data_IF_378506104729
#
_entry.id   IF_378506104729
#
_cell.length_a   1.000
_cell.length_b   1.000
_cell.length_c   1.000
_cell.angle_alpha   90.00
_cell.angle_beta   90.00
_cell.angle_gamma   90.00
#
_symmetry.space_group_name_H-M   'P 1'
#
loop_
_entity.id
_entity.type
_entity.pdbx_description
1 polymer ?
#
# COMPACT_ATOMS: atom_id res chain seq x y z
N UNK A 1 19.71 8.19 -17.09
CA UNK A 1 18.57 7.17 -17.06
C UNK A 1 17.92 7.35 -15.79
N UNK A 2 16.51 7.50 -15.81
CA UNK A 2 15.56 7.60 -14.72
C UNK A 2 15.65 6.33 -13.82
N UNK A 3 15.86 6.14 -12.54
CA UNK A 3 16.12 5.32 -11.61
C UNK A 3 14.32 4.44 -11.70
N UNK A 4 14.13 3.32 -12.29
CA UNK A 4 12.62 3.30 -12.13
C UNK A 4 12.22 2.67 -10.41
N UNK A 5 13.31 2.09 -10.13
CA UNK A 5 13.29 1.72 -8.38
C UNK A 5 13.12 2.96 -7.52
N UNK A 6 13.02 4.37 -8.09
CA UNK A 6 12.72 5.36 -7.19
C UNK A 6 11.34 6.01 -7.39
N UNK A 7 10.81 5.38 -8.11
CA UNK A 7 9.27 6.10 -8.23
C UNK A 7 8.10 4.78 -8.47
N UNK A 8 7.15 5.67 -7.65
CA UNK A 8 5.74 4.73 -7.69
C UNK A 8 4.49 5.08 -8.47
N UNK A 9 4.46 4.69 -9.23
CA UNK A 9 2.97 5.33 -10.20
C UNK A 9 2.05 4.77 -9.25
N UNK A 10 1.33 5.93 -8.65
CA UNK A 10 -0.10 6.07 -7.81
C UNK A 10 -1.19 6.09 -8.69
N UNK A 11 -1.66 7.29 -9.62
CA UNK A 11 -2.43 7.65 -10.68
C UNK A 11 -2.09 8.40 -11.99
N UNK A 12 -3.38 8.26 -12.44
CA UNK A 12 -3.45 8.74 -13.77
C UNK A 12 -4.36 9.74 -13.70
N UNK A 13 -4.06 10.92 -14.66
CA UNK A 13 -4.22 12.26 -14.45
C UNK A 13 -5.40 11.86 -15.78
N UNK A 14 -7.02 12.02 -15.67
CA UNK A 14 -7.64 11.82 -17.31
C UNK A 14 -8.35 12.83 -17.70
N UNK A 15 -8.37 13.75 -17.00
CA UNK A 15 -9.22 14.99 -17.57
C UNK A 15 -8.88 16.11 -16.49
N UNK A 16 -9.42 17.31 -16.98
CA UNK A 16 -9.81 18.44 -16.25
C UNK A 16 -11.66 18.32 -15.55
N UNK A 17 -11.44 18.82 -14.53
CA UNK A 17 -12.85 18.55 -13.97
C UNK A 17 -13.45 20.14 -13.64
N UNK A 18 -14.40 20.71 -13.81
CA UNK A 18 -14.68 21.90 -13.65
C UNK A 18 -14.03 22.88 -14.10
N UNK A 19 -14.04 24.31 -13.74
CA UNK A 19 -13.84 25.27 -14.58
C UNK A 19 -12.18 25.98 -13.59
N UNK A 20 -12.01 25.86 -12.16
CA UNK A 20 -10.94 25.87 -11.21
C UNK A 20 -10.03 25.38 -11.07
N UNK A 21 -9.45 24.62 -12.75
CA UNK A 21 -7.65 23.92 -12.39
C UNK A 21 -8.06 22.50 -11.74
N UNK A 22 -9.27 22.20 -11.12
CA UNK A 22 -9.30 20.57 -10.83
C UNK A 22 -8.94 19.78 -11.77
N UNK A 23 -8.12 18.59 -11.41
CA UNK A 23 -8.17 17.53 -12.08
C UNK A 23 -8.81 16.71 -12.00
N UNK A 24 -9.37 15.26 -12.56
CA UNK A 24 -9.78 13.89 -12.59
C UNK A 24 -9.15 13.46 -12.90
N UNK A 25 -8.31 12.15 -11.29
CA UNK A 25 -7.51 10.80 -11.05
C UNK A 25 -8.10 9.98 -11.38
N UNK A 26 -7.63 8.89 -12.07
CA UNK A 26 -7.93 7.36 -11.83
C UNK A 26 -7.18 7.06 -11.07
N UNK A 27 -7.25 6.58 -9.72
CA UNK A 27 -6.61 5.70 -8.91
C UNK A 27 -5.63 4.31 -9.40
N UNK A 28 -4.48 4.36 -9.13
CA UNK A 28 -3.68 2.83 -9.55
C UNK A 28 -3.47 2.05 -7.91
N UNK A 29 -3.74 2.99 -7.01
CA UNK A 29 -3.06 2.79 -5.78
C UNK A 29 -4.35 2.67 -4.72
N UNK A 30 -4.13 1.85 -3.70
CA UNK A 30 -5.12 1.25 -2.67
C UNK A 30 -5.42 2.24 -1.26
N UNK A 31 -4.14 3.71 -1.60
CA UNK A 31 -3.99 4.53 -0.52
C UNK A 31 -4.60 5.79 -0.78
N UNK A 32 -6.11 5.65 -0.88
CA UNK A 32 -6.48 6.68 -1.04
C UNK A 32 -6.20 8.48 -0.32
N UNK A 33 -5.39 8.42 1.14
CA UNK A 33 -4.99 9.70 0.87
C UNK A 33 -3.70 10.28 0.43
N UNK A 34 -3.11 9.07 -0.27
CA UNK A 34 -2.55 10.01 -1.40
C UNK A 34 -2.87 11.21 -2.69
N UNK A 35 -4.09 11.00 -2.48
CA UNK A 35 -5.06 11.70 -3.50
C UNK A 35 -5.83 13.11 -2.43
N UNK A 36 -5.96 12.58 -1.39
CA UNK A 36 -6.95 13.52 -0.63
C UNK A 36 -6.10 14.68 0.61
N UNK A 37 -4.73 13.70 0.95
CA UNK A 37 -4.04 14.85 1.78
C UNK A 37 -3.27 15.77 1.33
N UNK A 38 -2.98 17.24 1.71
CA UNK A 38 -1.79 17.68 1.11
C UNK A 38 -0.89 17.61 1.23
N UNK A 39 0.17 17.96 0.02
CA UNK A 39 2.10 17.60 -0.12
C UNK A 39 2.38 17.43 -1.42
N UNK A 40 3.60 17.18 -1.09
CA UNK A 40 4.21 17.18 -2.15
C UNK A 40 4.10 16.10 -3.57
N UNK A 41 4.29 16.34 -4.75
CA UNK A 41 3.81 14.73 -5.58
C UNK A 41 4.45 15.16 -7.17
N UNK A 42 5.03 14.10 -7.81
CA UNK A 42 5.54 14.55 -8.79
C UNK A 42 4.60 13.70 -9.83
N UNK A 43 4.47 14.56 -11.15
CA UNK A 43 3.79 14.31 -12.14
C UNK A 43 5.09 13.98 -13.39
N UNK A 44 4.75 12.81 -14.45
CA UNK A 44 5.44 12.76 -15.25
C UNK A 44 4.81 12.59 -16.86
N UNK A 45 5.20 12.85 -17.64
CA UNK A 45 4.13 12.87 -19.18
C UNK A 45 5.77 11.79 -19.52
N UNK A 46 5.18 10.44 -20.58
CA UNK A 46 5.60 9.82 -20.80
C UNK A 46 7.38 9.49 -20.55
N UNK A 47 8.53 10.08 -20.85
CA UNK A 47 9.64 9.86 -20.42
C UNK A 47 10.10 10.62 -20.04
N UNK A 48 9.59 11.99 -19.93
CA UNK A 48 10.18 13.19 -18.90
C UNK A 48 10.45 12.82 -17.45
N UNK A 49 11.56 13.48 -16.82
CA UNK A 49 11.91 14.02 -16.06
C UNK A 49 10.77 14.12 -14.63
N UNK A 50 10.14 13.67 -13.54
CA UNK A 50 8.91 13.69 -12.81
C UNK A 50 9.41 15.50 -12.05
N UNK A 51 8.09 15.79 -12.71
CA UNK A 51 8.34 17.29 -11.95
C UNK A 51 7.79 17.91 -10.88
N UNK A 52 7.75 18.39 -9.57
CA UNK A 52 7.59 18.37 -7.86
C UNK A 52 5.95 19.19 -8.56
N UNK A 53 4.91 18.90 -7.67
CA UNK A 53 4.06 19.36 -7.63
C UNK A 53 3.23 19.64 -6.54
N UNK A 54 2.75 20.61 -5.77
CA UNK A 54 2.21 20.37 -4.27
C UNK A 54 0.22 20.11 -4.83
N UNK A 55 -0.19 18.81 -4.10
CA UNK A 55 -1.79 18.75 -4.04
C UNK A 55 -2.25 19.46 -2.47
N UNK A 56 -2.93 20.31 -3.02
CA UNK A 56 -3.57 21.21 -2.12
C UNK A 56 -4.78 20.68 -1.75
N UNK A 57 -5.40 20.14 -2.01
CA UNK A 57 -6.42 19.18 -1.71
C UNK A 57 -6.83 17.81 -2.45
N UNK A 58 -7.63 17.19 -1.90
CA UNK A 58 -8.65 16.31 -2.75
C UNK A 58 -9.55 15.43 -2.23
N UNK A 59 -10.76 14.88 -2.94
CA UNK A 59 -11.73 13.68 -2.36
C UNK A 59 -12.50 12.63 -3.50
N UNK A 60 -12.39 11.73 -3.10
CA UNK A 60 -12.88 10.57 -3.80
C UNK A 60 -14.18 10.50 -4.04
N UNK A 61 -15.06 10.77 -5.60
CA UNK A 61 -15.96 10.42 -6.28
C UNK A 61 -16.51 9.39 -5.10
N UNK A 62 -18.05 9.41 -5.43
CA UNK A 62 -19.08 8.47 -4.77
C UNK A 62 -18.70 8.01 -5.98
N UNK A 63 -18.90 6.44 -5.44
CA UNK A 63 -19.22 5.05 -6.63
C UNK A 63 -18.38 4.53 -7.35
N UNK A 64 -16.90 5.71 -7.25
CA UNK A 64 -15.89 5.57 -8.16
C UNK A 64 -14.87 5.22 -7.54
N UNK A 65 -13.86 4.68 -8.39
CA UNK A 65 -12.57 4.69 -7.85
C UNK A 65 -11.65 5.70 -8.55
N UNK A 66 -12.20 7.19 -8.59
CA UNK A 66 -11.52 8.42 -9.04
C UNK A 66 -11.46 9.51 -8.36
N UNK A 67 -10.61 10.27 -8.22
CA UNK A 67 -10.58 11.37 -7.29
C UNK A 67 -10.59 12.72 -7.80
N UNK A 68 -11.21 13.69 -7.33
CA UNK A 68 -10.97 15.20 -7.75
C UNK A 68 -9.93 16.46 -7.19
N UNK A 69 -8.80 16.18 -7.58
CA UNK A 69 -7.96 16.92 -7.14
C UNK A 69 -7.32 18.37 -7.69
N UNK A 70 -6.82 19.12 -6.50
CA UNK A 70 -6.45 20.69 -7.03
C UNK A 70 -4.81 20.75 -6.65
N UNK A 71 -3.77 21.14 -7.55
CA UNK A 71 -2.41 21.57 -7.19
C UNK A 71 -2.29 22.91 -7.03
N UNK A 72 -1.32 23.57 -6.57
CA UNK A 72 -0.82 24.72 -6.29
C UNK A 72 -0.62 25.28 -7.69
N UNK A 73 -0.81 26.09 -7.92
CA UNK A 73 -1.10 26.90 -9.09
C UNK A 73 -1.60 26.61 -10.82
N UNK A 74 -2.81 25.76 -10.27
CA UNK A 74 -3.01 25.00 -11.38
C UNK A 74 -4.62 25.58 -11.20
N UNK A 75 -5.26 26.96 -11.42
CA UNK A 75 -6.39 27.11 -10.76
C UNK A 75 -7.20 27.89 -12.35
N UNK A 76 -7.00 27.03 -13.95
CA UNK A 76 -7.87 27.57 -14.56
C UNK A 76 -8.11 25.85 -15.46
N UNK A 77 -8.96 25.51 -16.13
CA UNK A 77 -9.22 24.67 -16.99
C UNK A 77 -8.39 24.20 -18.08
N UNK A 78 -7.72 25.51 -18.63
CA UNK A 78 -6.71 25.23 -19.35
C UNK A 78 -5.38 24.68 -18.62
N UNK A 79 -5.11 25.19 -18.14
CA UNK A 79 -3.85 24.23 -17.36
C UNK A 79 -4.39 22.63 -16.59
N UNK A 80 -5.42 22.80 -16.08
CA UNK A 80 -5.91 21.68 -15.66
C UNK A 80 -5.51 20.50 -17.03
N UNK A 81 -6.13 21.11 -18.28
CA UNK A 81 -5.77 20.15 -19.36
C UNK A 81 -4.26 19.94 -19.75
N UNK A 82 -3.62 20.72 -19.46
CA UNK A 82 -2.61 20.66 -20.10
C UNK A 82 -1.58 19.37 -19.35
N UNK A 83 -2.27 18.91 -18.23
CA UNK A 83 -1.75 18.16 -17.25
C UNK A 83 -2.28 16.31 -17.68
N UNK A 84 -3.43 16.47 -18.81
CA UNK A 84 -3.95 15.09 -18.90
C UNK A 84 -2.84 14.04 -19.64
N UNK A 85 -3.09 12.99 -18.74
CA UNK A 85 -2.29 11.97 -19.74
C UNK A 85 -1.31 11.66 -18.31
N UNK A 86 -0.56 12.38 -17.59
CA UNK A 86 -0.15 12.85 -16.41
C UNK A 86 -0.12 11.52 -15.84
N UNK A 87 0.73 10.78 -15.52
CA UNK A 87 1.40 10.16 -14.55
C UNK A 87 1.39 10.74 -13.09
N UNK A 88 0.71 10.57 -11.85
CA UNK A 88 1.17 11.05 -10.50
C UNK A 88 2.15 10.19 -10.02
N UNK A 89 3.39 10.37 -9.45
CA UNK A 89 4.02 9.44 -8.91
C UNK A 89 4.31 9.99 -7.39
N UNK A 90 4.99 9.47 -6.74
CA UNK A 90 5.33 9.20 -5.09
C UNK A 90 6.79 8.55 -5.27
N UNK A 91 7.58 9.14 -3.93
CA UNK A 91 9.20 8.33 -3.71
C UNK A 91 8.59 6.78 -3.48
N UNK A 92 8.95 6.07 -3.91
CA UNK A 92 8.44 4.45 -3.12
C UNK A 92 9.35 4.46 -1.74
N UNK A 93 10.20 5.01 -1.60
CA UNK A 93 10.24 5.33 0.39
C UNK A 93 9.73 5.88 0.89
N UNK A 94 8.29 6.13 0.77
CA UNK A 94 7.46 7.45 1.21
C UNK A 94 6.43 6.32 0.63
N UNK A 95 6.25 5.29 2.25
CA UNK A 95 5.51 4.97 2.36
C UNK A 95 4.14 5.69 3.34
N UNK A 96 3.19 5.32 3.02
CA UNK A 96 1.55 5.95 3.90
C UNK A 96 2.44 5.31 5.20
N UNK A 97 2.14 6.48 6.07
CA UNK A 97 1.77 5.84 7.53
C UNK A 97 0.67 5.30 7.84
N UNK A 98 0.95 3.90 7.98
CA UNK A 98 0.12 2.95 8.46
C UNK A 98 -0.80 3.68 9.90
N UNK A 99 -1.54 3.14 9.64
CA UNK A 99 -2.52 3.11 11.04
C UNK A 99 -1.53 1.95 11.98
N UNK A 100 -1.70 2.34 13.78
CA UNK A 100 -0.91 1.56 14.42
C UNK A 100 -0.78 -0.01 14.13
N UNK A 101 -1.80 -0.44 13.37
CA UNK A 101 -2.96 -1.59 13.19
C UNK A 101 -2.75 -2.53 11.47
N UNK A 102 -2.29 -1.37 10.98
CA UNK A 102 -1.75 -1.59 9.10
C UNK A 102 -0.54 -1.84 8.86
N UNK A 103 -0.14 -2.85 8.53
CA UNK A 103 1.01 -3.64 8.10
C UNK A 103 1.34 -3.06 6.46
N UNK A 104 2.30 -2.71 5.92
CA UNK A 104 2.99 -3.49 4.43
C UNK A 104 2.77 -4.87 4.27
N UNK A 105 2.40 -5.30 3.76
CA UNK A 105 1.85 -6.90 3.50
C UNK A 105 3.36 -7.27 3.64
N UNK A 106 4.10 -6.32 2.29
CA UNK A 106 5.80 -7.42 2.33
C UNK A 106 6.64 -6.67 3.30
N UNK A 107 6.07 -5.96 4.48
CA UNK A 107 7.47 -6.17 5.55
C UNK A 107 6.73 -7.27 6.72
N UNK A 108 5.70 -8.28 6.19
CA UNK A 108 5.41 -9.49 6.89
C UNK A 108 6.35 -10.73 6.58
N UNK A 109 6.92 -10.40 4.68
CA UNK A 109 7.54 -11.80 4.58
C UNK A 109 9.06 -11.84 5.40
N UNK A 110 9.57 -12.84 5.75
CA UNK A 110 10.33 -13.01 6.86
C UNK A 110 10.22 -12.93 8.05
N UNK A 111 9.30 -12.74 8.95
CA UNK A 111 9.00 -12.52 10.07
C UNK A 111 9.10 -13.91 10.52
N UNK A 112 9.79 -14.03 11.88
CA UNK A 112 9.68 -15.34 12.24
C UNK A 112 8.00 -15.53 12.95
N UNK A 113 7.62 -16.79 12.90
CA UNK A 113 6.72 -17.23 13.57
C UNK A 113 6.39 -18.17 14.36
N UNK A 114 6.15 -17.40 15.42
CA UNK A 114 6.09 -17.86 17.22
C UNK A 114 4.10 -18.50 17.72
N UNK A 115 4.69 -18.97 18.32
CA UNK A 115 3.32 -19.99 19.24
C UNK A 115 3.53 -19.60 20.10
N UNK A 116 2.15 -19.42 21.24
CA UNK A 116 2.43 -19.81 22.75
C UNK A 116 2.43 -21.11 23.29
N UNK A 117 3.35 -21.94 24.02
CA UNK A 117 3.25 -22.98 24.42
C UNK A 117 3.55 -23.42 25.95
N UNK A 118 2.67 -23.73 26.97
CA UNK A 118 3.05 -23.70 28.43
C UNK A 118 3.62 -22.28 28.49
N UNK A 119 2.89 -20.94 28.47
CA UNK A 119 3.62 -19.78 28.61
C UNK A 119 4.71 -19.73 27.98
N UNK A 120 5.50 -20.30 27.22
CA UNK A 120 6.54 -19.91 26.24
C UNK A 120 6.49 -19.60 25.12
N UNK A 121 7.20 -18.61 24.55
CA UNK A 121 7.02 -18.44 23.09
C UNK A 121 8.09 -19.14 21.64
N UNK A 122 7.47 -19.91 20.82
CA UNK A 122 8.21 -20.81 20.74
C UNK A 122 7.87 -20.43 18.92
N UNK A 123 8.96 -20.39 18.40
CA UNK A 123 9.16 -20.18 16.83
C UNK A 123 9.15 -21.85 16.15
N UNK A 124 8.07 -21.62 15.08
CA UNK A 124 7.69 -22.61 14.51
C UNK A 124 7.76 -22.89 12.79
N UNK A 125 7.78 -21.56 12.60
CA UNK A 125 7.94 -20.94 11.27
C UNK A 125 8.91 -19.72 10.87
N UNK A 126 8.34 -19.15 9.85
CA UNK A 126 8.66 -18.06 8.71
C UNK A 126 7.59 -17.77 7.88
N UNK A 127 7.51 -16.78 7.71
CA UNK A 127 6.23 -16.07 6.59
C UNK A 127 7.33 -16.10 5.58
N UNK A 128 6.76 -16.83 4.13
CA UNK A 128 7.52 -16.71 3.02
C UNK A 128 6.62 -16.10 2.21
N UNK A 129 5.61 -15.77 1.96
CA UNK A 129 4.54 -15.24 1.35
C UNK A 129 3.73 -14.62 1.66
N UNK A 130 2.70 -14.10 0.47
CA UNK A 130 1.18 -13.21 0.97
C UNK A 130 0.65 -13.94 0.12
N UNK A 131 -0.93 -14.73 0.31
CA UNK A 131 -1.63 -14.62 -0.88
C UNK A 131 -2.93 -13.50 -0.69
N UNK A 132 -3.21 -12.90 -1.72
CA UNK A 132 -3.99 -11.73 -1.61
C UNK A 132 -5.46 -11.59 -2.55
N UNK A 133 -5.86 -13.07 -3.16
CA UNK A 133 -7.06 -12.84 -4.12
C UNK A 133 -8.57 -12.57 -3.45
N UNK A 134 -8.18 -12.62 -2.37
CA UNK A 134 -9.77 -12.23 -1.97
C UNK A 134 -9.54 -12.24 -0.08
N UNK A 135 -8.50 -13.28 0.41
CA UNK A 135 -8.54 -13.54 1.87
C UNK A 135 -7.30 -13.16 1.92
N UNK A 136 -6.76 -12.08 2.49
CA UNK A 136 -5.32 -12.09 2.99
C UNK A 136 -4.87 -13.11 3.76
N UNK A 137 -4.08 -13.85 3.03
CA UNK A 137 -3.52 -15.36 4.20
C UNK A 137 -1.44 -15.06 3.66
N UNK A 138 -1.45 -15.37 4.99
CA UNK A 138 0.27 -15.68 5.17
C UNK A 138 0.76 -17.07 4.96
N UNK A 139 1.33 -17.24 4.02
CA UNK A 139 2.09 -18.46 3.40
C UNK A 139 2.94 -18.78 4.50
N UNK A 140 2.96 -19.19 5.42
CA UNK A 140 4.02 -19.92 6.29
C UNK A 140 4.70 -21.34 6.45
N UNK A 141 6.13 -21.15 6.18
CA UNK A 141 6.63 -22.40 6.02
C UNK A 141 7.27 -22.96 7.39
N UNK A 142 6.97 -23.80 7.58
CA UNK A 142 7.02 -24.35 9.39
C UNK A 142 8.60 -25.23 9.58
N UNK A 143 8.87 -24.96 10.06
CA UNK A 143 10.76 -25.47 10.55
C UNK A 143 10.66 -26.92 10.73
N UNK A 144 9.30 -27.63 11.34
CA UNK A 144 9.70 -28.81 11.67
C UNK A 144 9.73 -30.21 10.18
N UNK A 145 8.71 -29.60 9.11
CA UNK A 145 8.82 -30.41 7.91
C UNK A 145 8.65 -29.69 6.93
N UNK A 146 9.27 -28.53 6.57
CA UNK A 146 9.11 -27.43 5.10
C UNK A 146 7.91 -27.39 4.83
N UNK A 147 6.69 -27.74 5.38
CA UNK A 147 5.15 -27.63 5.10
C UNK A 147 5.12 -26.29 4.89
N UNK A 148 4.04 -25.72 3.92
CA UNK A 148 3.58 -24.71 3.46
C UNK A 148 2.27 -24.21 3.79
N UNK A 149 1.94 -23.38 5.11
CA UNK A 149 0.16 -23.34 5.39
C UNK A 149 -0.02 -22.28 5.29
N UNK A 150 -1.22 -21.90 5.29
CA UNK A 150 -2.21 -20.99 4.83
C UNK A 150 -2.84 -20.66 6.04
N UNK A 151 -2.49 -19.13 6.93
CA UNK A 151 -3.02 -18.69 7.32
C UNK A 151 -3.35 -17.41 7.47
N UNK A 152 -5.12 -17.59 7.81
CA UNK A 152 -5.81 -16.35 7.87
C UNK A 152 -5.18 -14.76 8.59
N UNK A 153 -5.18 -13.82 7.67
CA UNK A 153 -4.43 -12.52 8.56
C UNK A 153 -5.56 -11.87 8.57
N UNK A 154 -5.85 -12.22 10.28
CA UNK A 154 -6.79 -11.79 10.91
C UNK A 154 -6.74 -11.29 12.45
N UNK A 155 -7.12 -10.26 13.17
CA UNK A 155 -6.66 -10.54 14.57
C UNK A 155 -6.36 -11.23 15.69
N UNK A 156 -7.77 -12.14 15.24
CA UNK A 156 -7.83 -13.31 16.18
C UNK A 156 -6.94 -13.98 16.19
N UNK A 157 -6.40 -14.47 15.03
CA UNK A 157 -5.35 -15.44 14.70
C UNK A 157 -3.42 -14.91 14.58
N UNK A 158 -3.79 -13.78 14.52
CA UNK A 158 -2.37 -12.93 14.43
C UNK A 158 -2.68 -11.40 15.53
N UNK A 159 -2.41 -11.75 16.88
CA UNK A 159 -2.41 -10.70 17.86
C UNK A 159 -1.49 -10.00 17.64
N UNK A 160 -0.52 -10.70 17.49
CA UNK A 160 0.54 -9.45 17.58
C UNK A 160 1.86 -9.69 16.50
N UNK A 161 2.45 -8.10 15.96
CA UNK A 161 3.11 -8.04 15.16
C UNK A 161 4.34 -7.45 15.68
N UNK A 162 5.70 -7.83 16.22
CA UNK A 162 6.60 -6.90 16.13
C UNK A 162 7.56 -6.94 14.92
N UNK A 163 7.34 -5.50 14.44
CA UNK A 163 8.43 -5.39 13.44
C UNK A 163 9.97 -5.28 13.72
N UNK A 164 10.18 -4.49 14.56
CA UNK A 164 11.42 -4.40 15.50
C UNK A 164 12.29 -5.64 15.39
N UNK A 165 11.38 -6.32 16.32
CA UNK A 165 11.89 -7.63 16.85
C UNK A 165 12.20 -9.04 15.30
N UNK A 166 11.25 -8.59 14.36
CA UNK A 166 11.63 -9.19 13.27
C UNK A 166 10.71 -10.52 13.49
N UNK A 167 9.21 -10.84 14.39
CA UNK A 167 8.48 -11.39 14.34
C UNK A 167 7.37 -11.29 14.50
N UNK A 168 6.31 -12.59 14.30
CA UNK A 168 4.59 -12.25 14.30
C UNK A 168 4.30 -13.65 15.36
N UNK A 169 3.19 -13.30 16.58
CA UNK A 169 2.49 -14.38 17.63
C UNK A 169 1.41 -14.50 16.50
N UNK A 170 1.17 -16.30 16.56
CA UNK A 170 0.19 -16.56 15.96
C UNK A 170 -1.00 -17.50 17.13
N UNK A 171 -2.13 -17.71 17.12
CA UNK A 171 -3.13 -18.42 18.18
C UNK A 171 -3.98 -19.48 16.92
N UNK A 172 -3.16 -20.05 16.01
CA UNK A 172 -4.06 -20.90 15.51
C UNK A 172 -5.28 -21.59 15.56
N UNK A 173 -6.67 -21.88 15.29
CA UNK A 173 -7.58 -23.47 15.96
C UNK A 173 -7.07 -24.58 15.37
N UNK A 174 -7.51 -25.32 16.56
CA UNK A 174 -6.37 -26.77 16.70
C UNK A 174 -6.94 -27.39 15.10
N UNK A 175 -5.84 -28.11 14.47
CA UNK A 175 -6.12 -28.86 13.10
C UNK A 175 -5.78 -27.63 11.97
N UNK A 176 -5.33 -26.44 12.29
CA UNK A 176 -4.91 -25.35 11.06
C UNK A 176 -3.16 -25.68 10.73
N UNK A 177 -2.45 -26.14 11.21
CA UNK A 177 -1.41 -26.13 11.06
C UNK A 177 -0.63 -27.86 10.76
N UNK A 178 -1.53 -28.62 10.54
CA UNK A 178 -1.32 -30.21 10.52
C UNK A 178 -1.65 -30.25 9.14
N UNK A 179 -2.81 -28.88 8.16
CA UNK A 179 -3.13 -28.98 6.85
C UNK A 179 -1.50 -28.86 6.42
#
# INVERSE_FOLDING_TARGET
MINENEWLVVGLITSPHGINGKVKVKSLSDFEERFIKPGLRWLQKENEFPAELELTSGFKQPGKETFIISFKGINTRNKANELKQYKILVKSNILPKLNKEEFHLMELVNLEVKIEENKEFKIIGKVINLENEKNNLLVIQLLKNKKKVLIPFVKEIVPLIDLKNNFLIITPPPGLLEL
#
